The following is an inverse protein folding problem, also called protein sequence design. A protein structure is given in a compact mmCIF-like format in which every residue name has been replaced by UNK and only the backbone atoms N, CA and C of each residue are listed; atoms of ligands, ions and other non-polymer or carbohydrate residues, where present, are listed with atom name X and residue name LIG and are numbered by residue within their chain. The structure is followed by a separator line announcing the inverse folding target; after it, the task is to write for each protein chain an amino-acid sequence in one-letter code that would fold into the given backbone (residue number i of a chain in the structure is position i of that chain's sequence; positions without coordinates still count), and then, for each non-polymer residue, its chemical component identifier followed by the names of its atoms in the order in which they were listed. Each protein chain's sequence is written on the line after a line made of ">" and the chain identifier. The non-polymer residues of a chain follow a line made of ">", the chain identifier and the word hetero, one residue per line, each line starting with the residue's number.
data_IF_168494777043
#
_entry.id   IF_168494777043
#
_cell.length_a   1.000
_cell.length_b   1.000
_cell.length_c   1.000
_cell.angle_alpha   90.00
_cell.angle_beta   90.00
_cell.angle_gamma   90.00
#
_symmetry.space_group_name_H-M   'P 1'
#
loop_
_entity.id
_entity.type
_entity.pdbx_description
1 polymer ?
#
# COMPACT_ATOMS: atom_id res chain seq x y z
N UNK A 1 33.26 20.40 -2.07
CA UNK A 1 32.12 20.11 -2.09
C UNK A 1 31.40 19.35 -3.35
N UNK A 2 30.61 18.66 -3.43
CA UNK A 2 30.34 17.37 -4.02
C UNK A 2 28.71 17.44 -4.30
N UNK A 3 28.53 17.99 -5.52
CA UNK A 3 27.18 17.66 -5.79
C UNK A 3 26.92 16.02 -6.02
N UNK A 4 25.20 16.01 -6.08
CA UNK A 4 25.07 14.32 -6.40
C UNK A 4 23.40 14.79 -6.65
N UNK A 5 23.40 14.32 -7.83
CA UNK A 5 21.80 13.95 -8.58
C UNK A 5 21.14 13.13 -8.73
N UNK A 6 19.79 12.95 -8.16
CA UNK A 6 19.12 11.59 -8.07
C UNK A 6 17.68 11.76 -9.00
N UNK A 7 16.67 11.11 -8.95
CA UNK A 7 15.12 11.04 -9.27
C UNK A 7 14.42 11.22 -7.52
N UNK A 8 15.21 10.49 -6.77
CA UNK A 8 14.88 10.67 -4.73
C UNK A 8 13.32 10.33 -4.94
N UNK A 9 12.60 9.88 -5.46
CA UNK A 9 11.59 9.21 -5.50
C UNK A 9 10.49 7.88 -5.41
N UNK A 10 10.94 7.54 -4.40
CA UNK A 10 11.54 8.42 -2.87
C UNK A 10 12.87 8.09 -2.97
N UNK A 11 13.93 8.83 -1.73
CA UNK A 11 14.94 8.34 -1.67
C UNK A 11 15.28 7.50 -1.09
N UNK A 12 15.82 6.43 -1.16
CA UNK A 12 16.44 4.97 -0.84
C UNK A 12 17.53 4.88 0.24
N UNK A 13 17.66 3.60 1.22
CA UNK A 13 18.73 3.82 1.69
C UNK A 13 20.49 3.16 0.92
N UNK A 14 20.06 2.57 -0.37
CA UNK A 14 21.53 2.46 -0.77
C UNK A 14 21.84 3.85 -1.66
N UNK A 15 20.85 5.02 -1.66
CA UNK A 15 21.36 6.57 -2.17
C UNK A 15 21.97 7.20 -0.65
N UNK A 16 21.04 7.07 0.23
CA UNK A 16 22.01 7.48 1.80
C UNK A 16 23.08 6.96 1.59
N UNK A 17 23.53 5.52 1.63
CA UNK A 17 24.66 4.88 1.76
C UNK A 17 25.73 5.01 0.62
N UNK A 18 25.58 5.36 -0.35
CA UNK A 18 25.96 6.17 -1.56
C UNK A 18 26.75 7.66 -1.28
N UNK A 19 25.84 8.49 -0.86
CA UNK A 19 25.82 9.99 -0.15
C UNK A 19 27.20 9.69 0.88
N UNK A 20 26.87 8.63 1.82
CA UNK A 20 27.59 8.88 3.00
C UNK A 20 29.05 8.31 2.30
N UNK A 21 29.14 6.88 1.64
CA UNK A 21 30.62 6.34 0.78
C UNK A 21 31.34 7.79 -0.04
N UNK A 22 30.75 8.59 -0.34
CA UNK A 22 31.23 9.71 -0.97
C UNK A 22 32.08 10.66 -0.22
N UNK A 23 30.83 10.68 0.99
CA UNK A 23 31.87 11.84 1.88
C UNK A 23 32.84 11.07 2.53
N UNK A 24 33.12 9.96 2.72
CA UNK A 24 34.41 9.05 3.27
C UNK A 24 35.55 9.20 2.74
N UNK A 25 35.09 8.96 1.77
CA UNK A 25 36.52 9.05 0.44
C UNK A 25 37.31 10.42 0.13
N UNK A 26 35.88 11.63 -0.19
CA UNK A 26 36.49 12.97 0.09
C UNK A 26 36.95 13.64 0.85
N UNK A 27 36.01 13.15 2.32
CA UNK A 27 36.19 14.11 3.20
C UNK A 27 35.50 15.50 2.77
N UNK A 28 34.56 15.58 1.78
CA UNK A 28 34.01 16.75 1.32
C UNK A 28 32.11 16.71 1.97
N UNK A 29 31.64 17.95 1.68
CA UNK A 29 30.13 17.79 2.42
C UNK A 29 29.61 17.70 0.71
N UNK A 30 28.44 16.96 1.30
CA UNK A 30 27.38 16.00 0.34
C UNK A 30 26.42 17.54 -0.11
N UNK A 31 26.00 17.21 -1.08
CA UNK A 31 24.77 18.23 -1.86
C UNK A 31 23.79 17.80 -2.90
N UNK A 32 22.51 17.11 -2.43
CA UNK A 32 22.16 16.22 -3.12
C UNK A 32 20.97 17.24 -3.83
N UNK A 33 20.63 17.17 -5.15
CA UNK A 33 19.60 17.57 -6.31
C UNK A 33 18.59 17.34 -6.77
N UNK A 34 17.48 17.48 -7.02
CA UNK A 34 16.35 16.36 -7.25
C UNK A 34 16.35 16.97 -8.82
N UNK A 35 16.50 15.39 -9.62
CA UNK A 35 15.54 16.02 -10.83
C UNK A 35 14.07 15.97 -11.04
N UNK A 36 13.57 16.48 -12.76
CA UNK A 36 12.18 16.72 -12.59
C UNK A 36 12.15 15.37 -13.60
N UNK A 37 12.67 14.54 -13.67
CA UNK A 37 12.49 13.52 -14.62
C UNK A 37 11.65 12.37 -14.22
N UNK A 38 10.18 11.54 -14.85
CA UNK A 38 9.56 10.64 -14.34
C UNK A 38 9.55 10.18 -13.18
N UNK A 39 8.97 11.37 -12.41
CA UNK A 39 8.47 11.30 -10.95
C UNK A 39 7.00 10.80 -10.52
N UNK A 40 6.66 10.36 -9.70
CA UNK A 40 5.28 10.32 -9.02
C UNK A 40 4.83 11.05 -8.34
N UNK A 41 5.54 11.31 -7.12
CA UNK A 41 5.36 12.70 -6.52
C UNK A 41 6.10 13.83 -7.11
N UNK A 42 5.33 15.09 -6.36
CA UNK A 42 5.52 15.99 -6.74
C UNK A 42 7.08 16.56 -6.32
N UNK A 43 8.12 17.82 -6.50
CA UNK A 43 9.01 18.34 -6.04
C UNK A 43 8.40 18.88 -4.27
N UNK A 44 7.34 18.97 -4.51
CA UNK A 44 7.51 19.47 -2.76
C UNK A 44 7.38 18.28 -1.91
N UNK A 45 6.71 17.24 -2.18
CA UNK A 45 6.52 15.84 -1.70
C UNK A 45 7.90 15.26 -1.17
N UNK A 46 8.77 15.07 -2.44
CA UNK A 46 10.17 13.88 -2.73
C UNK A 46 11.14 15.59 -1.80
N UNK A 47 10.90 16.82 -1.66
CA UNK A 47 11.70 17.75 -1.41
C UNK A 47 11.81 17.45 0.27
N UNK A 48 10.10 17.57 1.10
CA UNK A 48 9.85 16.79 2.16
C UNK A 48 11.08 15.22 2.30
N UNK A 49 10.18 14.38 1.77
CA UNK A 49 11.03 12.90 1.98
C UNK A 49 12.19 13.37 1.64
N UNK A 50 13.80 13.99 0.72
CA UNK A 50 15.12 14.09 1.11
C UNK A 50 15.32 14.55 2.15
N UNK A 51 14.81 15.51 2.57
CA UNK A 51 14.85 16.68 4.01
C UNK A 51 14.62 15.47 5.17
N UNK A 52 13.32 14.85 5.21
CA UNK A 52 13.40 14.19 6.50
C UNK A 52 14.12 13.03 6.11
N UNK A 53 14.73 12.28 5.23
CA UNK A 53 15.93 11.33 5.03
C UNK A 53 17.51 11.75 5.59
N UNK A 54 17.58 12.95 5.03
CA UNK A 54 19.03 13.77 5.33
C UNK A 54 18.91 14.15 6.58
N UNK A 55 18.33 14.15 7.63
CA UNK A 55 18.31 15.14 8.92
C UNK A 55 19.36 14.45 9.60
N UNK A 56 19.16 13.11 9.70
CA UNK A 56 20.39 12.69 10.57
C UNK A 56 21.69 12.83 10.68
N UNK A 57 22.19 13.62 9.21
CA UNK A 57 23.67 13.00 8.69
C UNK A 57 24.05 14.77 8.33
N UNK A 58 24.99 15.25 9.33
CA UNK A 58 25.61 16.75 9.20
C UNK A 58 26.04 17.02 8.12
N UNK A 59 26.49 16.26 7.38
CA UNK A 59 27.90 16.43 6.13
C UNK A 59 26.58 16.32 4.78
N UNK A 60 25.17 15.90 4.80
CA UNK A 60 24.26 15.96 3.83
C UNK A 60 23.35 16.67 3.33
N UNK A 61 23.27 17.95 2.62
CA UNK A 61 22.68 19.05 2.75
C UNK A 61 22.04 18.88 1.18
N UNK A 62 20.74 19.55 1.21
CA UNK A 62 19.79 19.54 0.06
C UNK A 62 20.19 20.95 -0.73
N UNK A 63 20.40 20.65 -2.12
CA UNK A 63 20.42 21.68 -2.98
C UNK A 63 19.63 21.84 -4.19
N UNK A 64 19.45 23.38 -4.28
CA UNK A 64 18.30 23.64 -5.37
C UNK A 64 18.72 24.19 -6.33
N UNK A 65 18.38 24.11 -7.68
CA UNK A 65 18.84 24.96 -9.20
C UNK A 65 20.41 25.02 -9.08
N UNK A 66 21.28 23.95 -8.78
CA UNK A 66 22.73 23.93 -9.49
C UNK A 66 22.87 23.31 -11.02
N UNK A 67 23.58 23.96 -11.43
CA UNK A 67 24.08 23.96 -12.83
C UNK A 67 25.58 24.03 -13.19
N UNK A 68 26.12 23.00 -11.67
CA UNK A 68 27.59 22.82 -11.99
C UNK A 68 27.65 21.26 -12.58
N UNK A 69 28.56 20.38 -12.14
CA UNK A 69 29.14 18.87 -12.29
C UNK A 69 27.95 18.81 -11.42
N UNK A 70 27.58 17.61 -11.63
CA UNK A 70 27.11 17.02 -10.06
C UNK A 70 26.98 15.13 -10.68
N UNK A 71 27.65 14.74 -9.71
CA UNK A 71 27.72 12.76 -9.87
C UNK A 71 26.10 12.54 -9.87
N UNK A 72 26.19 12.29 -10.91
CA UNK A 72 24.55 10.93 -11.23
C UNK A 72 24.42 9.76 -10.47
N UNK A 73 23.17 9.37 -9.40
CA UNK A 73 23.16 8.18 -8.72
C UNK A 73 22.37 7.30 -9.60
N UNK A 74 22.84 6.87 -10.49
CA UNK A 74 21.89 5.71 -11.45
C UNK A 74 21.53 4.37 -10.42
N UNK A 75 22.53 4.19 -9.90
CA UNK A 75 22.36 2.29 -8.98
C UNK A 75 21.01 2.85 -8.31
N UNK A 76 20.42 3.91 -7.88
CA UNK A 76 19.08 4.09 -7.02
C UNK A 76 17.96 4.09 -7.36
N UNK A 77 17.81 3.70 -9.27
CA UNK A 77 16.69 3.91 -9.63
C UNK A 77 15.63 2.69 -9.65
N UNK A 78 16.83 1.85 -9.63
CA UNK A 78 15.72 0.19 -9.71
C UNK A 78 15.36 0.20 -8.24
N UNK A 79 16.21 0.48 -7.69
CA UNK A 79 15.49 0.42 -5.87
C UNK A 79 14.62 1.58 -5.41
N UNK A 80 14.37 2.92 -6.07
CA UNK A 80 12.95 3.37 -6.22
C UNK A 80 12.45 2.84 -6.53
N UNK A 81 12.40 2.40 -7.92
CA UNK A 81 11.34 1.23 -8.24
C UNK A 81 10.38 0.09 -7.70
N UNK A 82 11.46 -0.34 -7.02
CA UNK A 82 11.04 -1.60 -5.72
C UNK A 82 10.41 -0.67 -4.96
N UNK A 83 10.53 0.51 -4.16
CA UNK A 83 9.79 0.88 -3.48
C UNK A 83 8.45 1.44 -3.79
N UNK A 84 8.24 2.42 -5.14
CA UNK A 84 7.20 2.46 -6.23
C UNK A 84 6.17 1.25 -6.00
N UNK A 85 7.09 0.17 -6.02
CA UNK A 85 6.32 -1.33 -6.18
C UNK A 85 5.59 -2.10 -5.28
N UNK A 86 6.15 -1.22 -3.57
CA UNK A 86 5.99 -1.71 -2.40
C UNK A 86 6.46 -2.01 -1.66
N UNK A 87 8.02 -2.54 -1.68
CA UNK A 87 8.78 -2.76 -0.91
C UNK A 87 9.49 -1.63 -0.26
N UNK A 88 8.78 -1.12 0.40
CA UNK A 88 8.79 0.41 1.22
C UNK A 88 10.35 0.62 2.27
N UNK A 89 10.79 -0.88 2.64
CA UNK A 89 12.18 -0.60 3.53
C UNK A 89 12.97 -0.75 2.86
N UNK A 90 13.28 -0.71 1.47
CA UNK A 90 13.96 0.03 0.60
C UNK A 90 14.17 1.30 0.67
N UNK A 91 13.28 2.38 1.16
CA UNK A 91 13.30 3.60 1.40
C UNK A 91 13.82 4.07 2.46
N UNK A 92 14.47 5.34 2.39
CA UNK A 92 14.93 5.73 3.79
C UNK A 92 14.25 5.98 5.29
N UNK A 93 14.73 5.15 5.86
CA UNK A 93 14.50 4.84 7.25
C UNK A 93 13.42 5.97 8.21
N UNK A 94 13.66 7.40 7.65
CA UNK A 94 12.81 8.44 8.45
C UNK A 94 12.10 8.90 7.34
N UNK A 95 11.36 8.44 5.91
CA UNK A 95 11.36 8.79 5.55
C UNK A 95 9.33 7.88 4.77
N UNK A 96 9.95 6.83 5.93
CA UNK A 96 8.54 5.54 5.60
C UNK A 96 6.98 6.13 6.84
N UNK A 97 7.48 6.39 7.67
CA UNK A 97 6.09 6.68 8.60
C UNK A 97 5.76 7.95 7.84
N UNK A 98 6.11 8.81 6.98
CA UNK A 98 5.34 9.71 6.16
C UNK A 98 5.04 9.37 5.25
N UNK A 99 5.84 8.61 4.14
CA UNK A 99 5.10 7.64 2.97
C UNK A 99 4.09 6.51 3.82
N UNK A 100 3.54 6.72 4.91
CA UNK A 100 2.42 5.59 5.29
C UNK A 100 1.04 6.70 5.31
N UNK A 101 1.33 7.49 6.31
CA UNK A 101 0.73 8.85 6.48
C UNK A 101 0.22 9.66 5.34
N UNK A 102 0.56 9.41 4.49
CA UNK A 102 0.03 9.99 3.30
C UNK A 102 -0.34 9.26 1.90
N UNK A 103 -0.07 8.00 2.48
CA UNK A 103 -0.89 7.13 1.66
C UNK A 103 0.08 7.09 -0.13
N UNK A 104 1.58 7.43 -0.44
CA UNK A 104 2.22 8.26 -1.21
C UNK A 104 2.99 6.41 -1.58
N UNK A 105 2.60 6.29 -3.01
CA UNK A 105 2.86 5.03 -3.45
C UNK A 105 1.99 3.95 -3.59
N UNK A 106 0.54 4.30 -2.53
CA UNK A 106 -0.37 3.27 -2.54
C UNK A 106 -0.77 2.68 -4.09
N UNK A 107 -0.98 3.67 -4.95
CA UNK A 107 -1.60 3.03 -6.21
C UNK A 107 -0.72 2.55 -7.01
N UNK A 108 0.25 3.07 -7.16
CA UNK A 108 1.64 2.48 -7.83
C UNK A 108 2.10 1.10 -7.50
N UNK A 109 1.74 0.69 -6.23
CA UNK A 109 1.90 -0.65 -5.63
C UNK A 109 0.79 -0.97 -5.89
N UNK A 110 -0.47 -0.86 -5.84
CA UNK A 110 -1.65 -1.40 -5.93
C UNK A 110 -1.32 -1.69 -7.57
N UNK A 111 -1.20 -0.87 -8.77
CA UNK A 111 -0.96 -0.84 -9.92
C UNK A 111 0.33 -2.47 -10.35
N UNK A 112 1.16 -2.45 -9.40
CA UNK A 112 2.65 -2.80 -9.93
C UNK A 112 2.24 -4.50 -9.18
N UNK A 113 1.26 -5.00 -8.13
CA UNK A 113 0.91 -6.52 -7.38
C UNK A 113 0.01 -6.62 -8.27
N UNK A 114 -1.28 -5.81 -8.48
CA UNK A 114 -1.89 -6.52 -9.01
C UNK A 114 -2.57 -6.55 -10.53
N UNK A 115 -3.30 -7.84 -11.06
CA UNK A 115 -3.81 -7.61 -12.62
C UNK A 115 -4.50 -6.08 -12.90
N UNK A 116 -4.53 -5.71 -14.17
CA UNK A 116 -5.15 -4.33 -14.35
C UNK A 116 -6.62 -4.75 -14.03
N UNK A 117 -7.26 -5.73 -14.01
CA UNK A 117 -8.69 -5.52 -13.48
C UNK A 117 -8.95 -5.32 -12.36
N UNK A 118 -7.87 -6.52 -11.19
CA UNK A 118 -7.85 -6.07 -9.60
C UNK A 118 -7.36 -4.83 -9.46
N UNK A 119 -6.56 -4.14 -10.07
CA UNK A 119 -6.14 -2.84 -9.56
C UNK A 119 -7.12 -1.97 -10.01
N UNK A 120 -8.16 -1.96 -11.05
CA UNK A 120 -9.54 -1.29 -11.47
C UNK A 120 -10.37 -1.64 -9.77
N UNK A 121 -10.54 -3.02 -9.57
CA UNK A 121 -11.28 -2.99 -8.51
C UNK A 121 -10.69 -2.64 -7.23
N UNK A 122 -9.22 -2.84 -6.60
CA UNK A 122 -9.01 -2.10 -5.43
C UNK A 122 -9.01 -0.49 -5.91
N UNK A 123 -9.01 0.18 -7.19
CA UNK A 123 -10.14 1.69 -6.66
C UNK A 123 -11.21 1.76 -6.52
N UNK A 124 -11.79 1.44 -7.25
CA UNK A 124 -13.43 1.22 -7.06
C UNK A 124 -13.52 1.06 -5.63
N UNK A 125 -13.36 -0.53 -5.13
CA UNK A 125 -13.17 -0.47 -3.40
C UNK A 125 -12.70 0.48 -2.70
N UNK A 126 -11.54 1.19 -2.96
CA UNK A 126 -10.97 2.52 -2.00
C UNK A 126 -12.20 3.42 -2.28
N UNK A 127 -12.21 4.02 -3.33
CA UNK A 127 -13.55 4.98 -3.44
C UNK A 127 -14.78 4.72 -2.23
N UNK A 128 -15.04 3.46 -2.93
CA UNK A 128 -16.41 2.99 -2.12
C UNK A 128 -16.46 3.07 -0.42
N UNK A 129 -15.06 2.41 -0.07
CA UNK A 129 -14.46 2.17 1.24
C UNK A 129 -14.68 3.57 1.93
N UNK A 130 -14.19 4.62 1.17
CA UNK A 130 -13.98 6.30 1.39
C UNK A 130 -15.21 7.27 1.81
N UNK A 131 -16.14 6.47 0.78
CA UNK A 131 -17.64 6.86 0.55
C UNK A 131 -18.15 6.82 1.76
N UNK A 132 -17.72 5.36 2.68
CA UNK A 132 -19.06 4.66 3.01
C UNK A 132 -17.83 5.08 5.09
N UNK A 133 -16.70 5.29 5.03
CA UNK A 133 -16.08 5.91 5.74
C UNK A 133 -16.39 7.31 6.27
N UNK A 134 -17.20 8.12 5.29
CA UNK A 134 -17.50 9.67 5.57
C UNK A 134 -18.65 9.50 5.95
N UNK A 135 -19.32 8.70 5.70
CA UNK A 135 -20.41 9.28 6.07
C UNK A 135 -21.02 7.94 7.70
N UNK A 136 -20.04 7.22 8.47
CA UNK A 136 -19.72 6.72 9.20
C UNK A 136 -18.81 7.26 10.36
N UNK A 137 -18.42 8.14 10.01
CA UNK A 137 -17.86 9.00 11.24
C UNK A 137 -16.47 7.85 11.46
N UNK A 138 -15.69 7.95 9.78
CA UNK A 138 -14.56 7.22 10.59
C UNK A 138 -13.45 7.31 9.44
N UNK A 139 -11.97 7.20 9.68
CA UNK A 139 -10.97 7.64 8.84
C UNK A 139 -11.22 7.33 7.71
N UNK A 140 -11.71 8.56 6.66
CA UNK A 140 -11.35 8.52 5.35
C UNK A 140 -10.67 8.39 4.67
N UNK A 141 -8.90 8.75 5.62
CA UNK A 141 -7.36 7.90 4.56
C UNK A 141 -7.55 6.84 4.91
N UNK A 142 -7.49 6.27 5.83
CA UNK A 142 -7.53 4.86 6.55
C UNK A 142 -8.84 3.54 5.61
N UNK A 143 -9.34 4.28 5.33
CA UNK A 143 -10.20 3.61 4.46
C UNK A 143 -10.41 3.29 3.08
N UNK A 144 -9.69 4.36 2.24
CA UNK A 144 -9.12 4.36 0.96
C UNK A 144 -7.53 3.41 1.23
N UNK A 145 -6.52 3.15 1.79
CA UNK A 145 -5.66 3.04 2.12
C UNK A 145 -5.60 1.24 2.34
N UNK A 146 -6.87 0.59 2.69
CA UNK A 146 -7.47 -0.23 3.05
C UNK A 146 -7.85 -0.82 1.75
N UNK A 147 -8.87 -0.31 0.98
CA UNK A 147 -9.05 -0.41 -0.06
C UNK A 147 -8.57 -0.46 -1.14
N UNK A 148 -7.35 0.30 -1.09
CA UNK A 148 -6.46 -0.03 -2.20
C UNK A 148 -5.15 -1.52 -1.81
N UNK A 149 -5.00 -1.78 -0.62
CA UNK A 149 -3.96 -3.02 -0.42
C UNK A 149 -4.84 -4.15 0.09
N UNK A 150 -6.08 -4.58 -0.09
CA UNK A 150 -6.65 -5.50 0.62
C UNK A 150 -6.51 -6.62 0.02
N UNK A 151 -5.75 -6.40 -2.07
CA UNK A 151 -5.92 -7.37 -2.39
C UNK A 151 -4.58 -7.80 -3.30
N UNK A 152 -3.54 -7.01 -2.46
CA UNK A 152 -2.11 -6.66 -3.42
C UNK A 152 -1.47 -8.26 -3.41
N UNK A 153 -2.00 -9.53 -2.61
CA UNK A 153 -1.05 -10.68 -2.51
C UNK A 153 -2.38 -11.74 -3.67
N UNK A 154 -3.54 -10.75 -4.19
CA UNK A 154 -4.27 -12.05 -4.76
C UNK A 154 -4.12 -12.79 -5.96
N UNK A 155 -3.04 -12.38 -6.44
CA UNK A 155 -2.29 -12.74 -7.78
C UNK A 155 -1.43 -13.40 -7.74
N UNK A 156 -0.67 -14.05 -5.75
CA UNK A 156 0.06 -15.02 -5.51
C UNK A 156 -0.18 -16.74 -6.11
N UNK A 157 0.44 -17.21 -6.62
CA UNK A 157 0.53 -18.60 -7.20
C UNK A 157 0.16 -19.35 -5.22
N UNK A 158 -0.95 -20.82 -5.82
CA UNK A 158 -0.73 -21.40 -4.30
C UNK A 158 0.39 -21.92 -4.12
N UNK A 159 1.25 -22.10 -4.29
CA UNK A 159 2.49 -22.24 -4.03
C UNK A 159 3.36 -21.40 -2.91
N UNK A 160 3.11 -19.86 -3.88
CA UNK A 160 3.96 -18.87 -3.24
C UNK A 160 2.99 -18.56 -1.75
N UNK A 161 1.49 -18.58 -2.07
CA UNK A 161 0.91 -18.18 -0.91
C UNK A 161 0.73 -19.30 0.02
N UNK A 162 1.06 -20.68 -0.12
CA UNK A 162 1.08 -21.49 0.74
C UNK A 162 2.78 -21.96 1.61
N UNK A 163 3.74 -21.25 1.01
CA UNK A 163 5.06 -21.12 1.25
C UNK A 163 5.00 -19.80 2.31
N UNK A 164 4.48 -18.83 1.92
CA UNK A 164 4.13 -17.74 2.97
C UNK A 164 3.46 -17.93 4.24
N UNK A 165 2.13 -18.93 3.97
CA UNK A 165 1.51 -19.17 5.14
C UNK A 165 2.17 -20.42 6.16
N UNK A 166 3.09 -21.28 5.41
CA UNK A 166 3.54 -22.07 6.15
C UNK A 166 5.12 -21.76 7.32
N UNK A 167 5.36 -20.64 7.25
CA UNK A 167 6.54 -20.10 8.14
C UNK A 167 5.79 -19.14 8.77
N UNK A 168 4.83 -18.05 8.32
CA UNK A 168 4.36 -17.31 9.40
C UNK A 168 2.98 -17.51 9.99
N UNK A 169 2.43 -18.12 9.48
CA UNK A 169 0.94 -18.34 10.07
C UNK A 169 0.44 -20.00 9.55
N UNK A 170 1.16 -21.38 10.12
CA UNK A 170 0.77 -22.32 9.83
C UNK A 170 -0.58 -22.82 9.80
N UNK A 171 -1.15 -22.80 10.75
CA UNK A 171 -2.64 -22.58 11.13
C UNK A 171 -3.87 -22.22 9.99
N UNK A 172 -3.40 -21.39 9.31
CA UNK A 172 -4.41 -20.78 8.12
C UNK A 172 -4.44 -21.57 6.78
N UNK A 173 -3.44 -22.51 6.66
CA UNK A 173 -3.13 -23.61 5.54
C UNK A 173 -4.69 -24.07 5.69
N UNK A 174 -5.25 -24.34 6.48
CA UNK A 174 -6.38 -24.82 6.71
C UNK A 174 -8.11 -24.51 6.14
N UNK A 175 -7.86 -22.81 5.50
CA UNK A 175 -8.63 -22.56 4.85
C UNK A 175 -8.82 -22.62 3.27
N UNK A 176 -9.50 -22.14 2.74
CA UNK A 176 -9.07 -22.42 1.14
C UNK A 176 -8.22 -21.51 1.14
N UNK A 177 -7.41 -21.61 -0.17
CA UNK A 177 -6.64 -20.96 -0.65
C UNK A 177 -7.00 -19.08 -1.72
N UNK A 178 -8.68 -19.46 -2.24
CA UNK A 178 -9.39 -18.24 -1.84
C UNK A 178 -9.18 -17.17 -0.95
N UNK A 179 -9.07 -17.56 0.69
CA UNK A 179 -8.75 -16.74 1.67
C UNK A 179 -7.61 -16.30 1.85
N UNK A 180 -6.93 -17.29 1.21
CA UNK A 180 -5.08 -16.58 1.83
C UNK A 180 -4.85 -15.11 1.44
N UNK A 181 -5.00 -14.82 0.36
CA UNK A 181 -4.44 -13.54 0.17
C UNK A 181 -4.71 -12.09 1.76
N UNK A 182 -6.03 -12.69 1.81
CA UNK A 182 -6.20 -11.68 3.38
C UNK A 182 -4.94 -11.84 4.36
N UNK A 183 -4.68 -12.76 4.54
CA UNK A 183 -3.47 -12.91 5.70
C UNK A 183 -2.23 -13.34 4.90
N UNK A 184 -1.76 -13.21 3.69
CA UNK A 184 -0.17 -13.13 2.96
C UNK A 184 -0.08 -11.59 2.29
N UNK A 185 -1.50 -10.80 2.27
CA UNK A 185 -1.22 -9.43 2.55
C UNK A 185 -0.68 -8.56 3.41
N UNK A 186 -1.26 -8.90 4.86
CA UNK A 186 -0.90 -8.33 6.19
C UNK A 186 0.64 -9.13 6.21
N UNK A 187 1.14 -9.98 5.38
CA UNK A 187 2.42 -10.76 6.24
C UNK A 187 3.41 -9.62 5.36
N UNK A 188 2.82 -9.57 4.08
CA UNK A 188 3.53 -8.88 3.38
C UNK A 188 3.89 -7.24 3.22
N UNK A 189 2.59 -6.86 4.07
CA UNK A 189 2.76 -5.39 3.82
C UNK A 189 3.29 -5.41 5.68
N UNK A 190 3.94 -5.92 6.99
CA UNK A 190 4.91 -5.98 7.28
C UNK A 190 6.12 -6.30 7.38
N UNK A 191 6.15 -7.18 6.59
CA UNK A 191 7.65 -7.73 6.14
C UNK A 191 8.16 -6.84 5.14
N UNK A 192 7.30 -6.32 4.02
CA UNK A 192 8.23 -5.88 3.02
C UNK A 192 8.02 -4.44 2.87
N UNK A 193 6.87 -3.98 3.05
CA UNK A 193 5.38 -2.34 3.49
C UNK A 193 6.74 -1.63 4.48
N UNK A 194 7.14 -2.65 6.11
CA UNK A 194 7.56 -2.03 7.32
C UNK A 194 5.87 -1.44 7.22
N UNK A 195 4.91 -2.06 6.65
CA UNK A 195 3.11 -0.91 7.56
C UNK A 195 3.34 -1.36 9.02
N UNK A 196 2.62 -0.27 10.00
CA UNK A 196 2.63 -0.67 11.27
C UNK A 196 1.07 -0.23 11.34
N UNK A 197 0.29 0.05 10.69
CA UNK A 197 -1.01 0.55 11.16
C UNK A 197 -1.76 -0.72 11.45
N UNK A 198 -1.97 -0.97 12.57
CA UNK A 198 -3.09 -2.20 13.48
C UNK A 198 -4.09 -2.37 12.73
N UNK A 199 -4.92 -1.28 12.97
CA UNK A 199 -6.34 -1.26 11.97
C UNK A 199 -6.48 -1.21 10.78
N UNK A 200 -5.71 -1.39 9.60
CA UNK A 200 -5.94 -1.41 8.43
C UNK A 200 -5.59 -2.68 8.27
N UNK A 201 -4.28 -3.40 8.87
CA UNK A 201 -3.53 -4.67 8.65
C UNK A 201 -4.87 -5.22 8.86
N UNK A 202 -5.65 -5.75 10.54
CA UNK A 202 -6.29 -5.75 10.87
C UNK A 202 -8.09 -5.74 10.15
N UNK A 203 -8.40 -4.54 9.33
CA UNK A 203 -9.11 -4.68 8.61
C UNK A 203 -9.22 -5.82 7.32
N UNK A 204 -7.80 -5.57 6.42
CA UNK A 204 -7.54 -6.45 5.47
C UNK A 204 -7.38 -8.17 5.77
N UNK A 205 -6.68 -8.16 7.19
CA UNK A 205 -7.05 -9.77 7.53
C UNK A 205 -8.20 -10.46 7.55
N UNK A 206 -9.79 -9.53 7.52
CA UNK A 206 -10.81 -9.68 7.82
C UNK A 206 -11.89 -9.36 6.71
N UNK A 207 -11.55 -8.75 5.68
CA UNK A 207 -12.26 -8.28 4.71
C UNK A 207 -12.73 -9.38 3.90
N UNK A 208 -12.44 -10.82 3.35
CA UNK A 208 -12.48 -11.78 3.12
C UNK A 208 -14.37 -12.37 3.98
N UNK A 209 -14.14 -12.69 5.10
CA UNK A 209 -14.52 -13.35 6.02
C UNK A 209 -15.58 -12.18 6.58
N UNK A 210 -15.54 -11.10 6.47
CA UNK A 210 -16.50 -9.97 7.68
C UNK A 210 -16.61 -10.24 8.96
N UNK A 211 -15.65 -11.25 9.70
CA UNK A 211 -16.10 -11.41 10.92
C UNK A 211 -15.64 -10.70 12.05
N UNK A 212 -14.48 -9.77 11.91
CA UNK A 212 -14.77 -8.36 12.26
C UNK A 212 -15.30 -7.43 12.96
N UNK A 213 -15.94 -7.03 14.18
CA UNK A 213 -16.41 -6.12 14.59
C UNK A 213 -16.15 -4.34 14.29
N UNK A 214 -14.73 -4.17 14.06
CA UNK A 214 -13.79 -3.13 13.85
C UNK A 214 -14.82 -2.22 12.61
N UNK A 215 -15.20 -1.10 13.19
CA UNK A 215 -15.39 0.10 11.46
C UNK A 215 -15.08 0.30 10.71
N UNK A 216 -13.76 0.02 10.45
CA UNK A 216 -12.94 0.12 9.33
C UNK A 216 -12.47 -1.74 8.62
N UNK A 217 -12.85 -2.26 9.30
CA UNK A 217 -13.18 -3.66 8.58
C UNK A 217 -14.51 -4.33 8.09
N UNK A 218 -15.74 -3.73 8.86
CA UNK A 218 -16.68 -3.73 8.59
C UNK A 218 -17.09 -2.63 6.84
N UNK A 219 -16.23 -1.61 7.07
CA UNK A 219 -16.35 -0.43 5.66
C UNK A 219 -15.49 -1.36 4.74
N UNK A 220 -14.55 -2.18 5.03
CA UNK A 220 -13.44 -2.72 4.14
C UNK A 220 -14.49 -4.22 3.14
N UNK A 221 -15.00 -4.70 4.16
CA UNK A 221 -15.75 -5.83 3.98
C UNK A 221 -16.57 -5.62 3.23
N UNK A 222 -17.53 -4.39 3.38
CA UNK A 222 -18.95 -4.46 2.33
C UNK A 222 -18.17 -3.13 1.28
N UNK A 223 -17.38 -2.35 1.57
CA UNK A 223 -16.84 -1.83 -0.02
C UNK A 223 -15.94 -3.00 -1.14
N UNK A 224 -15.04 -4.03 -0.60
CA UNK A 224 -14.87 -5.06 -1.66
C UNK A 224 -16.42 -5.76 -2.06
N UNK A 225 -17.37 -5.75 -1.68
CA UNK A 225 -18.66 -6.49 -1.82
C UNK A 225 -19.26 -5.83 -2.98
N UNK A 226 -19.54 -4.45 -2.55
CA UNK A 226 -20.39 -3.71 -3.18
C UNK A 226 -19.86 -2.32 -4.09
N UNK A 227 -18.56 -2.75 -4.21
CA UNK A 227 -18.14 -1.87 -5.35
C UNK A 227 -18.58 -1.46 -6.82
N UNK A 228 -19.22 -0.39 -7.03
CA UNK A 228 -19.91 -0.48 -8.64
C UNK A 228 -19.47 -1.63 -9.68
N UNK A 229 -18.54 -1.97 -9.68
CA UNK A 229 -17.90 -3.04 -10.73
C UNK A 229 -18.47 -4.23 -10.39
N UNK A 230 -18.86 -4.95 -9.12
CA UNK A 230 -19.39 -6.19 -9.16
C UNK A 230 -20.66 -6.47 -10.03
N UNK A 231 -21.15 -5.72 -11.21
CA UNK A 231 -21.95 -6.18 -12.67
C UNK A 231 -23.45 -6.71 -12.28
N UNK A 232 -24.27 -6.11 -10.75
CA UNK A 232 -24.90 -5.79 -10.58
C UNK A 232 -24.99 -4.17 -9.89
N UNK A 233 -26.17 -4.03 -9.70
CA UNK A 233 -26.34 -2.78 -9.18
C UNK A 233 -26.52 -2.46 -7.70
N UNK A 234 -25.61 -2.37 -7.36
CA UNK A 234 -24.92 -1.94 -5.43
C UNK A 234 -25.53 -0.81 -4.98
N UNK A 235 -25.70 0.26 -5.84
CA UNK A 235 -26.73 2.33 -4.94
C UNK A 235 -27.19 1.71 -3.73
N UNK A 236 -28.73 0.55 -3.48
CA UNK A 236 -29.20 -0.01 -2.61
C UNK A 236 -28.03 -0.47 -1.55
N UNK A 237 -26.93 -0.78 -1.71
CA UNK A 237 -26.55 -1.95 -1.03
C UNK A 237 -25.54 -0.48 -0.20
N UNK A 238 -24.98 0.43 -1.02
CA UNK A 238 -24.32 1.70 -0.90
C UNK A 238 -24.87 2.82 0.01
N UNK A 239 -25.95 3.28 -0.11
CA UNK A 239 -26.85 3.44 0.49
C UNK A 239 -27.21 3.35 1.65
N UNK A 240 -26.94 1.67 1.78
CA UNK A 240 -27.64 1.52 3.26
C UNK A 240 -26.08 1.32 3.73
N UNK A 241 -25.62 1.13 3.51
CA UNK A 241 -23.92 1.23 4.33
C UNK A 241 -23.26 2.64 4.64
N UNK A 242 -23.66 3.75 3.79
CA UNK A 242 -24.12 5.40 4.36
C UNK A 242 -24.85 5.40 5.10
N UNK A 243 -26.16 4.44 6.05
CA UNK A 243 -27.08 5.15 6.74
C UNK A 243 -26.84 4.16 8.12
N UNK A 244 -26.47 2.57 7.86
CA UNK A 244 -26.47 1.53 8.77
C UNK A 244 -25.92 0.73 8.60
N UNK A 245 -24.51 1.18 8.90
CA UNK A 245 -23.44 -0.12 8.43
C UNK A 245 -23.62 -1.58 8.82
N UNK A 246 -23.93 -1.39 9.93
CA UNK A 246 -24.07 -2.50 10.82
C UNK A 246 -25.45 -3.78 10.05
N UNK A 247 -26.51 -3.12 9.63
CA UNK A 247 -27.73 -3.31 9.14
C UNK A 247 -27.07 -3.57 7.66
N UNK A 248 -26.35 -3.29 7.26
CA UNK A 248 -25.81 -3.46 5.45
C UNK A 248 -24.39 -4.96 5.41
N UNK A 249 -24.11 -4.76 6.55
CA UNK A 249 -23.06 -6.09 6.70
C UNK A 249 -24.17 -7.57 7.17
N UNK A 250 -25.15 -7.38 7.35
CA UNK A 250 -26.12 -8.51 7.85
C UNK A 250 -26.64 -8.92 6.39
N UNK A 251 -27.09 -7.74 5.75
CA UNK A 251 -27.88 -8.12 4.31
C UNK A 251 -26.35 -8.67 3.78
N UNK A 252 -25.73 -8.45 3.32
CA UNK A 252 -24.29 -8.82 2.44
C UNK A 252 -23.69 -10.38 3.25
N UNK A 253 -23.65 -10.17 4.10
CA UNK A 253 -23.74 -12.00 5.13
C UNK A 253 -24.70 -12.93 4.55
N UNK A 254 -25.91 -12.34 4.78
CA UNK A 254 -27.41 -13.38 4.04
C UNK A 254 -26.89 -13.60 2.47
N UNK A 255 -26.30 -12.55 1.48
CA UNK A 255 -26.53 -12.77 0.30
C UNK A 255 -25.00 -13.50 -0.27
N UNK A 256 -24.35 -13.46 0.31
CA UNK A 256 -23.02 -13.83 0.63
C UNK A 256 -23.41 -15.73 0.72
N UNK A 257 -24.13 -16.08 1.68
CA UNK A 257 -24.52 -17.25 2.26
C UNK A 257 -24.95 -18.16 1.16
N UNK A 258 -26.36 -17.52 0.87
CA UNK A 258 -26.55 -17.83 0.16
C UNK A 258 -26.41 -18.00 -1.58
N UNK A 259 -25.60 -17.24 -1.77
CA UNK A 259 -24.67 -17.62 -2.64
C UNK A 259 -23.79 -18.70 -3.10
N UNK A 260 -23.10 -18.71 -1.76
CA UNK A 260 -21.96 -20.24 -1.59
C UNK A 260 -22.75 -20.94 -1.72
N UNK A 261 -24.01 -21.24 -0.90
CA UNK A 261 -25.18 -23.00 -1.22
C UNK A 261 -25.28 -22.84 -2.54
N UNK A 262 -26.11 -21.71 -3.20
CA UNK A 262 -26.42 -22.22 -4.80
C UNK A 262 -25.11 -22.34 -5.62
N UNK A 263 -24.08 -22.32 -5.28
CA UNK A 263 -22.67 -22.48 -5.95
C UNK A 263 -22.44 -24.23 -5.75
N UNK A 264 -22.94 -24.59 -4.36
CA UNK A 264 -22.40 -25.95 -3.78
C UNK A 264 -23.48 -27.00 -4.70
N UNK A 265 -24.57 -26.55 -4.25
CA UNK A 265 -25.82 -27.11 -5.36
C UNK A 265 -25.65 -27.21 -6.56
N UNK A 266 -24.63 -26.54 -7.44
CA UNK A 266 -24.88 -26.59 -8.69
C UNK A 266 -23.70 -27.65 -8.94
N UNK A 267 -22.68 -28.00 -8.44
CA UNK A 267 -21.38 -28.86 -8.37
C UNK A 267 -21.85 -30.21 -8.01
N UNK A 268 -22.80 -30.12 -6.83
CA UNK A 268 -23.50 -31.99 -7.09
C UNK A 268 -24.54 -32.14 -8.23
#
# INVERSE_FOLDING_TARGET
>A
MIAVEACFDPITESEIAACLHLHRIHSEEIFLQLKKDHTVLDMKERTALVKLAIQPYRHLHLLAGYKGKCISLAEGEADEKKVREGNFRMAAYGTRKRIFAKGSYFKETAQAMCSPHRYEHSIRTAETAALIARHQNADVQKAYCAGLLHDITKSMSHEEGAQILKYYRPAWLAYSDKIWHSYTAVIYMKQNMAFTDEEILKAIEHHTLGDCQGKLAMILYLADKIEPGRGYDTSKHIDLACRDLKACCRLVHRESEIYRRNREEIHE
#
